data_IF_285252674007
#
_entry.id   IF_285252674007
#
_cell.length_a   1.000
_cell.length_b   1.000
_cell.length_c   1.000
_cell.angle_alpha   90.00
_cell.angle_beta   90.00
_cell.angle_gamma   90.00
#
_symmetry.space_group_name_H-M   'P 1'
#
loop_
_entity.id
_entity.type
_entity.pdbx_description
1 polymer ?
#
# COMPACT_ATOMS: atom_id res chain seq x y z
N UNK A 1 -30.83 -15.97 4.21
CA UNK A 1 -29.66 -15.34 5.78
C UNK A 1 -29.04 -15.99 6.85
N UNK A 2 -30.49 -16.80 7.51
CA UNK A 2 -30.03 -17.97 8.55
C UNK A 2 -29.22 -18.71 8.51
N UNK A 3 -28.96 -19.65 7.28
CA UNK A 3 -27.97 -20.47 6.88
C UNK A 3 -26.94 -19.95 6.59
N UNK A 4 -26.64 -19.03 5.59
CA UNK A 4 -25.88 -18.25 5.35
C UNK A 4 -24.79 -17.76 6.83
N UNK A 5 -25.36 -17.51 7.49
CA UNK A 5 -25.20 -16.62 8.98
C UNK A 5 -24.44 -17.94 9.42
N UNK A 6 -25.44 -19.26 9.38
CA UNK A 6 -24.51 -20.37 9.99
C UNK A 6 -23.34 -21.17 9.50
N UNK A 7 -23.58 -20.95 8.10
CA UNK A 7 -22.23 -21.74 7.30
C UNK A 7 -20.90 -20.64 7.58
N UNK A 8 -21.16 -19.48 7.45
CA UNK A 8 -19.82 -18.34 7.78
C UNK A 8 -19.69 -18.44 9.41
N UNK A 9 -20.95 -18.55 9.99
CA UNK A 9 -20.53 -18.74 11.43
C UNK A 9 -19.34 -19.80 11.75
N UNK A 10 -19.69 -20.97 11.43
CA UNK A 10 -18.84 -22.42 10.89
C UNK A 10 -17.15 -22.10 10.45
N UNK A 11 -17.25 -21.28 8.47
CA UNK A 11 -16.37 -21.11 7.98
C UNK A 11 -15.55 -20.09 9.30
N UNK A 12 -15.85 -19.02 10.11
CA UNK A 12 -15.57 -17.60 10.83
C UNK A 12 -15.02 -18.74 12.04
N UNK A 13 -14.88 -19.75 12.23
CA UNK A 13 -14.19 -20.71 13.26
C UNK A 13 -12.67 -20.60 13.10
N UNK A 14 -12.18 -20.17 14.28
CA UNK A 14 -10.60 -19.41 14.09
C UNK A 14 -9.78 -20.57 13.77
N UNK A 15 -9.19 -20.82 13.10
CA UNK A 15 -8.46 -22.09 12.74
C UNK A 15 -7.49 -22.10 14.31
N UNK A 16 -7.73 -23.10 15.03
CA UNK A 16 -7.03 -23.25 16.59
C UNK A 16 -5.94 -23.93 15.73
N UNK A 17 -5.24 -23.60 14.76
CA UNK A 17 -3.72 -24.64 14.64
C UNK A 17 -2.77 -24.15 15.47
N UNK A 18 -2.66 -24.62 16.64
CA UNK A 18 -1.29 -24.44 17.41
C UNK A 18 0.00 -24.47 16.88
N UNK A 19 0.46 -23.34 16.56
CA UNK A 19 1.69 -23.37 16.23
C UNK A 19 2.64 -24.96 16.73
N UNK A 20 2.74 -25.77 16.09
CA UNK A 20 3.44 -27.13 16.40
C UNK A 20 5.14 -26.46 16.18
N UNK A 21 5.65 -25.94 16.99
CA UNK A 21 6.73 -25.72 17.21
C UNK A 21 7.57 -27.39 16.63
N UNK A 22 8.19 -27.67 15.44
CA UNK A 22 8.52 -28.39 14.71
C UNK A 22 9.87 -28.31 14.93
N UNK A 23 10.53 -29.40 16.30
CA UNK A 23 12.11 -29.79 16.55
C UNK A 23 12.55 -29.67 15.02
N UNK A 24 13.97 -29.61 14.78
CA UNK A 24 14.75 -30.08 13.64
C UNK A 24 14.67 -31.37 13.58
N UNK A 25 14.20 -32.32 13.12
CA UNK A 25 14.15 -33.76 13.24
C UNK A 25 14.80 -34.42 11.83
N UNK A 26 15.59 -35.03 11.23
CA UNK A 26 15.82 -36.06 10.07
C UNK A 26 15.10 -36.38 9.52
N UNK A 27 15.03 -35.96 8.23
CA UNK A 27 14.94 -37.09 7.05
C UNK A 27 13.99 -38.01 6.59
N UNK A 28 12.68 -37.91 5.98
CA UNK A 28 12.42 -39.38 4.82
C UNK A 28 11.75 -38.67 3.76
N UNK A 29 12.09 -38.84 2.61
CA UNK A 29 11.55 -38.37 1.47
C UNK A 29 9.85 -38.91 1.39
N UNK A 30 8.96 -38.22 0.86
CA UNK A 30 8.06 -38.78 0.11
C UNK A 30 7.77 -37.73 -1.39
N UNK A 31 8.18 -38.54 -2.67
CA UNK A 31 7.72 -37.59 -3.78
C UNK A 31 6.28 -38.07 -4.23
N UNK A 32 5.63 -36.70 -4.04
CA UNK A 32 4.15 -36.88 -4.90
C UNK A 32 4.55 -36.60 -6.57
N UNK A 33 3.89 -36.98 -7.27
CA UNK A 33 4.72 -36.81 -8.64
C UNK A 33 3.19 -36.31 -9.12
N UNK A 34 2.65 -35.25 -9.91
CA UNK A 34 1.56 -34.77 -10.35
C UNK A 34 2.45 -34.91 -11.80
N UNK A 35 2.16 -34.34 -13.59
CA UNK A 35 2.58 -34.25 -14.75
C UNK A 35 2.75 -33.08 -15.12
N UNK A 36 3.79 -32.81 -15.38
CA UNK A 36 4.33 -31.85 -15.68
C UNK A 36 4.25 -31.71 -17.14
N UNK A 37 3.48 -30.60 -18.17
CA UNK A 37 3.39 -30.78 -19.41
C UNK A 37 4.81 -30.30 -19.98
N UNK A 38 5.58 -30.36 -20.23
CA UNK A 38 7.14 -29.63 -20.86
C UNK A 38 6.71 -29.32 -21.96
N UNK A 39 6.98 -27.80 -22.04
CA UNK A 39 7.20 -26.83 -23.40
C UNK A 39 8.65 -26.44 -23.37
N UNK A 40 9.21 -27.28 -24.14
CA UNK A 40 10.83 -26.49 -24.13
C UNK A 40 11.15 -25.39 -25.16
N UNK A 41 11.57 -24.39 -24.45
CA UNK A 41 12.39 -23.08 -25.65
C UNK A 41 13.46 -22.96 -24.64
N UNK A 42 14.86 -23.40 -25.59
CA UNK A 42 15.93 -22.77 -25.10
C UNK A 42 16.30 -21.62 -25.34
N UNK A 43 16.84 -21.06 -24.36
CA UNK A 43 17.57 -19.90 -24.75
C UNK A 43 19.11 -20.18 -24.21
N UNK A 44 20.17 -19.62 -25.07
CA UNK A 44 21.41 -19.40 -24.62
C UNK A 44 21.83 -18.38 -23.46
N UNK A 45 23.02 -18.35 -22.72
CA UNK A 45 23.26 -17.59 -21.69
C UNK A 45 24.10 -17.22 -21.98
N UNK A 46 25.39 -16.29 -22.86
CA UNK A 46 26.62 -15.66 -23.00
C UNK A 46 27.19 -15.39 -21.62
N UNK A 47 28.22 -15.99 -21.53
CA UNK A 47 29.17 -16.18 -20.28
C UNK A 47 30.03 -14.95 -20.80
N UNK A 48 30.15 -13.55 -19.92
CA UNK A 48 31.06 -13.03 -19.81
C UNK A 48 32.00 -13.17 -18.62
N UNK A 49 33.55 -12.79 -18.76
CA UNK A 49 34.74 -13.13 -17.60
C UNK A 49 34.89 -12.12 -16.61
N UNK A 50 34.97 -12.71 -15.23
CA UNK A 50 35.50 -11.25 -14.03
C UNK A 50 36.99 -11.14 -14.34
N UNK A 51 37.32 -9.88 -13.84
CA UNK A 51 38.04 -9.31 -13.74
C UNK A 51 38.68 -8.87 -12.13
N UNK A 52 39.94 -9.84 -11.96
CA UNK A 52 39.86 -9.54 -11.15
C UNK A 52 41.11 -8.07 -10.36
N UNK A 53 40.55 -7.79 -9.28
CA UNK A 53 41.35 -6.83 -8.74
C UNK A 53 41.55 -6.79 -7.26
N UNK A 54 43.36 -6.63 -6.90
CA UNK A 54 43.63 -7.11 -5.61
C UNK A 54 44.23 -5.77 -5.13
N UNK A 55 43.92 -5.51 -3.88
CA UNK A 55 44.48 -4.13 -2.92
C UNK A 55 43.99 -4.78 -1.45
N UNK A 56 45.28 -4.74 -0.78
CA UNK A 56 45.35 -4.77 0.45
C UNK A 56 45.51 -3.60 1.08
N UNK A 57 44.79 -3.12 2.04
CA UNK A 57 44.74 -2.30 3.21
C UNK A 57 44.74 -2.73 4.85
N UNK A 58 45.82 -3.01 5.90
CA UNK A 58 45.35 -3.52 7.02
C UNK A 58 45.05 -2.07 7.64
N UNK A 59 44.40 -2.41 8.81
CA UNK A 59 43.66 -2.19 9.87
C UNK A 59 44.33 -1.06 10.93
N UNK A 60 44.04 0.23 11.46
CA UNK A 60 44.72 0.33 12.60
C UNK A 60 43.70 0.20 13.90
N UNK A 61 44.06 -0.60 14.96
CA UNK A 61 43.52 -0.67 16.16
C UNK A 61 43.20 0.67 17.23
N UNK A 62 42.15 0.87 17.91
CA UNK A 62 42.18 1.59 19.06
C UNK A 62 40.86 2.34 19.37
N UNK A 63 40.65 2.15 20.63
CA UNK A 63 39.83 3.00 21.92
C UNK A 63 38.12 3.15 21.81
N UNK A 64 37.63 3.11 22.31
CA UNK A 64 37.53 2.96 24.14
C UNK A 64 35.86 3.34 24.46
N UNK A 65 35.41 2.50 24.87
CA UNK A 65 34.03 3.03 25.19
C UNK A 65 33.75 3.18 26.74
N UNK A 66 33.69 4.59 26.90
CA UNK A 66 32.94 5.07 28.34
C UNK A 66 31.36 5.37 28.25
N UNK A 67 31.13 4.22 28.92
CA UNK A 67 29.56 4.71 29.52
C UNK A 67 29.32 5.38 30.01
N UNK A 68 28.42 6.47 29.51
CA UNK A 68 27.58 7.15 30.72
C UNK A 68 26.22 6.93 30.72
N UNK A 69 25.83 6.70 31.84
CA UNK A 69 24.31 6.17 32.55
C UNK A 69 23.56 7.74 32.16
N UNK A 70 22.92 7.88 31.65
CA UNK A 70 21.62 9.13 31.87
C UNK A 70 20.24 8.89 31.99
N UNK A 71 19.83 9.16 33.17
CA UNK A 71 18.67 8.84 34.08
C UNK A 71 17.55 9.50 33.40
N UNK A 72 16.72 9.13 33.51
CA UNK A 72 15.15 9.53 33.02
C UNK A 72 14.33 10.10 34.13
N UNK A 73 13.70 11.71 33.86
CA UNK A 73 12.87 12.38 34.49
C UNK A 73 11.60 11.88 34.48
N UNK A 74 10.84 12.08 35.09
CA UNK A 74 9.80 11.39 35.57
C UNK A 74 8.59 12.54 34.62
N UNK A 75 7.57 11.76 33.87
CA UNK A 75 6.53 12.26 33.21
C UNK A 75 5.30 13.02 34.07
N UNK A 76 5.13 13.69 34.06
CA UNK A 76 4.08 14.60 34.38
C UNK A 76 2.80 14.13 33.87
N UNK A 77 1.38 13.83 34.26
CA UNK A 77 0.51 13.37 33.60
C UNK A 77 -0.25 14.85 33.43
N UNK A 78 -1.09 14.52 32.45
CA UNK A 78 -1.79 15.94 31.76
C UNK A 78 -2.95 15.36 30.98
N UNK A 79 -4.04 15.19 31.76
CA UNK A 79 -5.36 14.67 31.16
C UNK A 79 -6.11 15.68 30.66
N UNK A 80 -5.85 15.68 29.17
CA UNK A 80 -6.61 16.72 28.12
C UNK A 80 -8.16 15.80 27.30
N UNK A 81 -9.11 16.52 28.19
CA UNK A 81 -10.41 15.77 27.87
C UNK A 81 -10.86 16.74 26.40
N UNK A 82 -11.29 15.71 25.13
CA UNK A 82 -11.86 16.03 23.97
C UNK A 82 -12.78 15.69 23.89
N UNK A 83 -13.90 16.21 23.41
CA UNK A 83 -15.59 15.88 23.13
C UNK A 83 -15.61 14.97 22.08
N UNK A 84 -16.11 13.79 22.14
CA UNK A 84 -16.36 12.56 21.09
C UNK A 84 -17.61 13.23 20.63
N UNK A 85 -17.68 13.66 18.98
CA UNK A 85 -18.83 13.71 18.13
C UNK A 85 -19.12 12.48 17.30
N UNK A 86 -19.83 11.34 18.05
CA UNK A 86 -20.82 10.40 17.31
C UNK A 86 -21.36 10.80 16.24
N UNK A 87 -20.47 10.87 15.22
CA UNK A 87 -20.96 10.78 13.44
C UNK A 87 -21.68 9.27 13.43
N UNK A 88 -23.04 9.89 12.97
CA UNK A 88 -24.23 8.06 12.82
C UNK A 88 -24.09 8.66 11.02
N UNK A 89 -23.29 7.25 10.77
CA UNK A 89 -23.76 7.48 8.73
C UNK A 89 -24.50 6.19 8.87
N UNK A 90 -25.97 6.88 8.59
CA UNK A 90 -27.20 6.23 8.33
C UNK A 90 -27.00 5.66 6.72
N UNK A 91 -26.19 5.07 6.35
CA UNK A 91 -26.44 3.86 4.94
C UNK A 91 -28.06 3.02 5.12
N UNK A 92 -29.08 3.94 4.01
CA UNK A 92 -30.56 3.12 3.97
C UNK A 92 -30.01 1.32 3.75
N UNK A 93 -30.80 0.83 4.85
CA UNK A 93 -30.51 -1.06 4.52
C UNK A 93 -31.58 -1.60 3.55
N UNK A 94 -32.10 -0.36 2.98
CA UNK A 94 -33.48 -0.84 1.73
C UNK A 94 -32.45 -0.93 0.20
N UNK A 95 -31.58 -0.35 0.43
CA UNK A 95 -30.95 -0.17 -1.10
C UNK A 95 -30.95 -2.03 -1.78
N UNK A 96 -29.91 -2.32 -0.78
CA UNK A 96 -28.96 -3.77 -0.99
C UNK A 96 -30.41 -4.56 -0.84
N UNK A 97 -31.69 -4.54 -0.55
CA UNK A 97 -33.01 -5.37 -0.72
C UNK A 97 -33.34 -5.58 -2.12
N UNK A 98 -33.43 -4.40 -2.71
CA UNK A 98 -34.68 -4.16 -4.06
C UNK A 98 -33.71 -4.71 -5.36
N UNK A 99 -32.22 -4.68 -5.01
CA UNK A 99 -31.45 -5.61 -6.05
C UNK A 99 -31.90 -7.16 -6.32
N UNK A 100 -32.16 -7.87 -4.55
CA UNK A 100 -32.46 -9.13 -4.90
C UNK A 100 -33.43 -9.56 -5.20
N UNK A 101 -34.74 -9.45 -5.31
CA UNK A 101 -35.90 -9.49 -5.67
C UNK A 101 -35.88 -10.39 -7.56
N UNK A 102 -35.72 -11.09 -7.19
CA UNK A 102 -35.99 -12.33 -7.89
C UNK A 102 -36.82 -12.20 -8.75
N UNK A 103 -37.26 -12.12 -9.68
CA UNK A 103 -38.65 -11.16 -10.43
C UNK A 103 -38.77 -12.83 -11.37
N UNK A 104 -38.17 -13.74 -11.63
CA UNK A 104 -38.26 -14.98 -12.41
C UNK A 104 -38.24 -15.97 -11.62
N UNK A 105 -39.43 -16.51 -11.37
CA UNK A 105 -40.27 -17.55 -9.97
C UNK A 105 -39.65 -19.20 -10.84
N UNK A 106 -39.77 -19.41 -12.32
CA UNK A 106 -39.53 -20.58 -12.97
C UNK A 106 -38.44 -21.05 -13.71
N UNK A 107 -37.54 -19.87 -13.97
CA UNK A 107 -36.25 -20.21 -14.80
C UNK A 107 -35.36 -20.81 -13.57
N UNK A 108 -35.19 -21.63 -13.27
CA UNK A 108 -33.57 -22.49 -13.00
C UNK A 108 -33.12 -23.64 -13.41
N UNK A 109 -32.05 -22.74 -13.90
CA UNK A 109 -31.35 -23.54 -15.44
C UNK A 109 -30.63 -24.70 -14.69
N UNK A 110 -30.34 -24.73 -13.23
CA UNK A 110 -29.63 -25.86 -13.18
C UNK A 110 -30.87 -27.11 -12.50
N UNK A 111 -32.21 -27.05 -12.52
CA UNK A 111 -32.78 -27.94 -12.09
C UNK A 111 -33.19 -28.92 -13.29
N UNK A 112 -32.54 -28.42 -14.70
CA UNK A 112 -32.45 -29.62 -15.93
C UNK A 112 -31.49 -29.84 -16.14
N UNK A 113 -30.01 -29.74 -15.56
CA UNK A 113 -29.05 -30.26 -15.31
C UNK A 113 -28.46 -31.31 -14.35
N UNK A 114 -28.54 -32.23 -15.07
CA UNK A 114 -27.80 -33.41 -14.65
C UNK A 114 -26.69 -33.77 -13.34
N UNK A 115 -26.85 -34.12 -11.96
CA UNK A 115 -25.56 -33.93 -11.08
C UNK A 115 -24.27 -34.59 -11.68
N UNK A 116 -24.51 -35.40 -12.66
CA UNK A 116 -22.75 -35.51 -13.07
C UNK A 116 -22.32 -34.82 -13.51
N UNK A 117 -23.25 -34.01 -14.77
CA UNK A 117 -22.50 -32.64 -15.03
C UNK A 117 -22.57 -31.50 -14.59
N UNK A 118 -23.11 -31.17 -13.59
CA UNK A 118 -22.76 -30.16 -12.51
C UNK A 118 -21.94 -30.23 -11.78
N UNK A 119 -20.99 -31.47 -11.13
CA UNK A 119 -19.89 -32.23 -10.58
C UNK A 119 -19.15 -31.91 -11.31
N UNK A 120 -18.91 -32.48 -13.01
CA UNK A 120 -18.06 -32.24 -13.72
C UNK A 120 -17.65 -30.60 -14.19
N UNK A 121 -19.24 -29.63 -14.36
CA UNK A 121 -18.90 -28.12 -14.41
C UNK A 121 -17.64 -27.58 -12.73
N UNK A 122 -18.73 -28.38 -12.02
CA UNK A 122 -17.56 -27.67 -10.68
C UNK A 122 -16.15 -28.34 -10.21
N UNK A 123 -15.96 -29.43 -11.15
CA UNK A 123 -14.48 -29.93 -11.32
C UNK A 123 -13.44 -29.06 -11.94
N UNK A 124 -14.37 -28.18 -12.83
CA UNK A 124 -13.20 -27.19 -13.80
C UNK A 124 -13.18 -25.88 -13.21
N UNK A 125 -13.76 -25.62 -11.95
CA UNK A 125 -13.30 -24.50 -11.23
C UNK A 125 -13.14 -24.50 -10.22
N UNK A 126 -11.80 -22.77 -9.85
CA UNK A 126 -10.95 -23.22 -8.35
C UNK A 126 -12.01 -23.24 -7.66
N UNK A 127 -11.41 -23.68 -6.50
CA UNK A 127 -11.69 -24.28 -5.05
C UNK A 127 -12.63 -23.23 -4.80
N UNK A 128 -12.14 -21.79 -4.79
CA UNK A 128 -12.87 -20.66 -4.16
C UNK A 128 -14.10 -20.41 -5.14
N UNK A 129 -13.97 -20.30 -6.09
CA UNK A 129 -15.15 -20.58 -7.23
C UNK A 129 -16.30 -21.67 -7.11
N UNK A 130 -15.95 -22.72 -6.56
CA UNK A 130 -16.81 -23.98 -6.60
C UNK A 130 -17.28 -23.91 -5.09
N UNK A 131 -17.19 -23.70 -3.63
CA UNK A 131 -17.59 -23.34 -2.79
C UNK A 131 -18.05 -22.43 -2.97
N UNK A 132 -18.02 -20.92 -3.90
CA UNK A 132 -19.00 -20.25 -4.05
C UNK A 132 -20.24 -20.34 -4.77
N UNK A 133 -20.34 -21.35 -5.53
CA UNK A 133 -21.31 -22.04 -6.18
C UNK A 133 -22.38 -23.01 -5.43
N UNK A 134 -21.73 -23.63 -4.44
CA UNK A 134 -22.14 -24.13 -3.57
C UNK A 134 -23.53 -23.32 -2.51
N UNK A 135 -22.99 -22.22 -2.31
CA UNK A 135 -23.87 -20.75 -1.67
C UNK A 135 -25.04 -20.23 -2.67
N UNK A 136 -25.11 -20.37 -4.24
CA UNK A 136 -26.13 -20.23 -5.30
C UNK A 136 -27.37 -20.53 -5.27
N UNK A 137 -27.62 -22.02 -4.69
CA UNK A 137 -29.20 -22.32 -4.69
C UNK A 137 -28.88 -24.12 -3.92
N UNK A 138 -29.76 -24.40 -3.27
CA UNK A 138 -29.87 -25.28 -2.45
C UNK A 138 -29.43 -26.43 -3.07
N UNK A 139 -29.98 -26.72 -4.65
CA UNK A 139 -29.58 -27.84 -5.22
C UNK A 139 -28.11 -27.77 -5.89
N UNK A 140 -27.42 -26.77 -6.02
CA UNK A 140 -26.43 -26.67 -5.94
C UNK A 140 -25.36 -27.38 -4.76
N UNK A 141 -26.42 -26.87 -3.49
CA UNK A 141 -25.26 -26.97 -2.05
C UNK A 141 -25.58 -28.66 -1.67
N UNK A 142 -26.94 -29.53 -2.77
CA UNK A 142 -27.04 -30.83 -2.08
C UNK A 142 -26.32 -31.86 -3.04
N UNK A 143 -25.55 -31.59 -4.42
CA UNK A 143 -25.08 -31.89 -5.26
C UNK A 143 -23.84 -32.02 -4.74
N UNK A 144 -23.13 -30.50 -4.61
CA UNK A 144 -21.83 -30.58 -3.82
C UNK A 144 -21.26 -30.94 -2.85
N UNK A 145 -22.40 -30.83 -2.17
CA UNK A 145 -22.15 -31.11 -0.43
C UNK A 145 -21.30 -30.44 0.45
N UNK A 146 -20.65 -30.56 1.08
CA UNK A 146 -19.73 -29.87 1.88
C UNK A 146 -17.98 -29.56 1.51
N UNK A 147 -18.18 -30.57 0.49
CA UNK A 147 -16.63 -31.03 0.38
C UNK A 147 -16.10 -29.56 0.11
N UNK A 148 -16.26 -28.94 -0.99
CA UNK A 148 -15.46 -27.90 -1.31
C UNK A 148 -15.20 -26.99 -0.14
N UNK A 149 -16.24 -26.95 0.89
CA UNK A 149 -16.08 -25.96 1.87
C UNK A 149 -14.94 -26.37 2.77
N UNK A 150 -15.37 -27.60 3.20
CA UNK A 150 -14.19 -28.52 4.14
C UNK A 150 -13.04 -28.06 3.26
N UNK A 151 -12.59 -28.44 2.07
CA UNK A 151 -11.26 -28.51 1.45
C UNK A 151 -11.11 -27.17 1.38
N UNK A 152 -11.82 -26.01 1.20
CA UNK A 152 -11.18 -24.59 1.14
C UNK A 152 -10.46 -24.22 3.00
N UNK A 153 -11.26 -25.26 3.69
CA UNK A 153 -11.15 -24.79 5.49
C UNK A 153 -9.63 -25.07 5.32
N UNK A 154 -9.25 -26.61 4.86
CA UNK A 154 -8.00 -27.24 5.30
C UNK A 154 -6.74 -26.88 4.15
N UNK A 155 -7.20 -25.74 3.03
CA UNK A 155 -6.15 -25.57 2.27
C UNK A 155 -5.73 -24.53 2.29
N UNK A 156 -5.49 -23.80 4.03
CA UNK A 156 -5.31 -22.76 4.16
C UNK A 156 -5.48 -21.61 3.70
N UNK A 157 -5.17 -20.20 4.29
CA UNK A 157 -5.46 -18.69 4.32
C UNK A 157 -5.60 -18.54 2.96
N UNK A 158 -4.86 -18.83 2.07
CA UNK A 158 -4.91 -18.05 0.20
C UNK A 158 -6.18 -18.37 -0.10
N UNK A 159 -6.80 -19.70 -0.68
CA UNK A 159 -7.91 -19.91 -0.58
C UNK A 159 -8.82 -19.64 0.08
N UNK A 160 -8.84 -19.32 1.13
CA UNK A 160 -10.03 -19.01 1.83
C UNK A 160 -10.24 -17.26 1.82
N UNK A 161 -9.36 -16.39 1.80
CA UNK A 161 -9.49 -15.12 1.15
C UNK A 161 -9.68 -15.12 0.23
N UNK A 162 -9.52 -15.59 -1.04
CA UNK A 162 -10.11 -15.70 -2.01
C UNK A 162 -11.40 -16.07 -2.41
N UNK A 163 -12.17 -16.76 -1.38
CA UNK A 163 -13.34 -17.28 -1.50
C UNK A 163 -13.86 -16.00 -0.65
N UNK A 164 -13.74 -15.61 0.15
CA UNK A 164 -14.10 -14.08 0.69
C UNK A 164 -14.50 -12.96 0.07
N UNK A 165 -13.30 -13.18 -0.88
CA UNK A 165 -12.99 -11.81 -2.00
C UNK A 165 -14.26 -11.73 -3.19
N UNK A 166 -14.49 -13.07 -3.94
CA UNK A 166 -15.64 -13.76 -4.01
C UNK A 166 -16.90 -12.98 -3.62
N UNK A 167 -17.29 -13.98 -2.68
CA UNK A 167 -18.55 -12.87 -1.65
C UNK A 167 -18.57 -11.32 -1.57
N UNK A 168 -17.64 -11.31 -1.40
CA UNK A 168 -17.88 -9.54 -0.96
C UNK A 168 -18.11 -8.64 -2.32
N UNK A 169 -17.84 -9.23 -3.38
CA UNK A 169 -17.90 -8.61 -4.36
C UNK A 169 -19.58 -8.17 -4.59
N UNK A 170 -19.90 -9.13 -4.57
CA UNK A 170 -21.94 -8.76 -4.93
C UNK A 170 -22.48 -8.61 -3.15
N UNK A 171 -22.09 -8.00 -2.07
CA UNK A 171 -21.95 -7.22 -0.73
C UNK A 171 -21.56 -5.75 -0.99
N UNK A 172 -22.51 -4.78 -1.28
CA UNK A 172 -21.78 -3.59 -1.42
C UNK A 172 -22.02 -3.44 0.27
N UNK A 173 -20.96 -2.41 0.59
CA UNK A 173 -20.49 -1.93 1.78
C UNK A 173 -19.82 -3.08 3.09
N UNK A 174 -19.90 -4.46 2.20
CA UNK A 174 -18.82 -5.53 2.66
C UNK A 174 -17.62 -5.66 2.60
N UNK A 175 -16.35 -5.72 2.87
CA UNK A 175 -15.04 -6.03 2.51
C UNK A 175 -14.58 -6.97 3.55
N UNK A 176 -13.82 -8.20 2.46
CA UNK A 176 -13.32 -9.55 3.06
C UNK A 176 -11.94 -8.92 3.88
N UNK A 177 -11.76 -9.28 4.70
CA UNK A 177 -10.74 -8.89 5.49
C UNK A 177 -9.97 -10.01 5.63
N UNK A 178 -8.34 -9.69 5.12
CA UNK A 178 -6.92 -11.03 4.85
C UNK A 178 -7.06 -11.11 6.15
N UNK A 179 -6.58 -10.67 7.07
CA UNK A 179 -5.76 -10.51 8.54
C UNK A 179 -7.44 -11.10 9.45
N UNK A 180 -8.38 -11.09 9.68
CA UNK A 180 -9.33 -11.66 10.36
C UNK A 180 -10.21 -12.87 9.09
N UNK A 181 -9.75 -13.07 8.40
CA UNK A 181 -10.08 -14.01 7.16
C UNK A 181 -11.87 -14.11 7.45
N UNK A 182 -12.68 -13.22 7.55
CA UNK A 182 -13.96 -12.71 7.78
C UNK A 182 -14.47 -11.33 7.05
N UNK A 183 -15.81 -11.41 6.33
CA UNK A 183 -16.66 -10.29 6.09
C UNK A 183 -17.16 -9.32 6.96
N UNK A 184 -16.61 -8.07 6.83
CA UNK A 184 -17.27 -6.80 7.91
C UNK A 184 -18.10 -6.06 7.09
N UNK A 185 -19.23 -5.95 8.10
CA UNK A 185 -20.16 -4.73 7.32
C UNK A 185 -19.26 -3.31 7.93
N UNK A 186 -18.67 -3.02 6.93
CA UNK A 186 -18.90 -1.32 6.98
C UNK A 186 -17.87 -0.08 8.31
N UNK A 187 -18.31 -0.68 9.35
CA UNK A 187 -17.48 0.14 10.23
C UNK A 187 -16.18 -0.39 10.42
N UNK A 188 -15.15 0.52 10.06
CA UNK A 188 -13.86 0.74 9.87
C UNK A 188 -13.27 0.69 11.78
N UNK A 189 -14.73 0.68 13.06
CA UNK A 189 -13.95 0.66 14.09
C UNK A 189 -14.35 -0.96 14.13
N UNK A 190 -14.87 -1.86 13.56
CA UNK A 190 -15.20 -2.92 13.98
C UNK A 190 -13.43 -3.91 13.08
N UNK A 191 -12.76 -3.53 12.35
CA UNK A 191 -11.89 -3.76 12.11
C UNK A 191 -10.70 -3.39 12.52
N UNK A 192 -10.54 -2.49 13.16
CA UNK A 192 -9.48 -1.93 14.10
C UNK A 192 -9.68 -2.60 15.77
N UNK A 193 -10.55 -3.14 16.22
CA UNK A 193 -10.90 -4.11 17.31
C UNK A 193 -10.48 -5.19 17.18
N UNK A 194 -10.44 -5.72 15.85
CA UNK A 194 -10.25 -7.08 15.40
C UNK A 194 -9.01 -7.79 14.89
N UNK A 195 -8.10 -6.91 15.35
CA UNK A 195 -7.12 -7.66 14.77
C UNK A 195 -6.35 -7.04 15.13
N UNK A 196 -5.23 -7.51 16.73
CA UNK A 196 -4.99 -6.54 17.56
C UNK A 196 -2.65 -6.93 17.02
N UNK A 197 -2.26 -7.72 16.32
CA UNK A 197 -0.90 -8.01 16.22
C UNK A 197 -0.64 -8.40 14.94
N UNK A 198 -0.89 -7.74 13.81
CA UNK A 198 -0.33 -8.41 12.87
C UNK A 198 0.23 -6.67 11.76
N UNK A 199 -0.04 -5.67 12.15
CA UNK A 199 -0.05 -4.16 11.93
C UNK A 199 1.13 -3.70 11.90
N UNK A 200 2.08 -4.63 12.57
CA UNK A 200 3.59 -3.81 12.67
C UNK A 200 4.17 -3.98 11.07
N UNK A 201 4.39 -5.00 10.71
CA UNK A 201 5.76 -4.63 9.23
C UNK A 201 4.52 -4.69 7.63
N UNK A 202 3.53 -4.65 7.90
CA UNK A 202 2.56 -4.76 6.56
C UNK A 202 1.81 -2.97 6.66
N UNK A 203 1.67 -2.31 7.75
CA UNK A 203 1.23 -1.13 8.42
C UNK A 203 2.66 -0.06 7.66
N UNK A 204 3.88 -0.35 8.85
CA UNK A 204 5.21 0.16 8.44
C UNK A 204 5.45 0.43 6.94
N UNK A 205 4.90 -0.80 5.93
CA UNK A 205 5.32 -0.66 4.08
C UNK A 205 4.41 0.42 3.70
N UNK A 206 2.94 -0.15 4.17
CA UNK A 206 1.75 0.82 3.35
C UNK A 206 2.03 2.31 3.53
N UNK A 207 2.36 2.92 4.85
CA UNK A 207 2.76 4.23 5.47
C UNK A 207 4.01 4.95 4.67
N UNK A 208 4.85 3.93 4.63
CA UNK A 208 5.71 4.00 3.98
C UNK A 208 6.20 4.53 2.55
N UNK A 209 5.28 3.69 1.86
CA UNK A 209 5.70 3.82 0.29
C UNK A 209 4.83 4.25 -0.53
N UNK A 210 3.26 4.18 0.27
CA UNK A 210 2.12 4.88 0.07
C UNK A 210 1.69 6.53 0.33
N UNK A 211 1.45 6.61 1.69
CA UNK A 211 1.41 7.90 2.29
C UNK A 211 0.91 7.18 3.60
N UNK A 212 1.13 8.23 4.90
CA UNK A 212 1.72 8.07 6.10
C UNK A 212 0.25 7.44 6.71
N UNK A 213 -0.58 8.01 6.13
CA UNK A 213 -2.14 7.82 6.97
C UNK A 213 -2.89 7.18 5.76
N UNK A 214 -2.59 6.22 5.00
CA UNK A 214 -3.11 5.18 4.14
C UNK A 214 -3.87 4.02 4.78
N UNK A 215 -5.30 3.90 4.46
CA UNK A 215 -5.65 2.92 4.92
C UNK A 215 -6.48 2.05 3.95
N UNK A 216 -5.86 0.58 4.07
CA UNK A 216 -5.92 -0.05 3.12
C UNK A 216 -7.23 -0.45 2.96
N UNK A 217 -8.29 -0.59 3.65
CA UNK A 217 -9.44 -1.21 4.31
C UNK A 217 -10.42 -0.01 3.32
N UNK A 218 -9.99 1.32 3.79
CA UNK A 218 -11.08 2.25 3.08
C UNK A 218 -10.86 2.62 1.48
N UNK A 219 -9.20 2.33 0.94
CA UNK A 219 -9.29 1.60 -0.59
C UNK A 219 -9.77 0.53 -0.58
N UNK A 220 -9.66 -0.56 -0.68
CA UNK A 220 -10.55 -1.39 -0.94
C UNK A 220 -12.11 -1.25 -0.46
N UNK A 221 -12.62 -0.77 0.23
CA UNK A 221 -14.39 -0.37 0.19
C UNK A 221 -14.59 0.43 -1.06
N UNK A 222 -13.52 1.84 -1.01
CA UNK A 222 -13.90 2.30 -2.39
C UNK A 222 -14.23 2.06 -3.49
N UNK A 223 -13.05 1.13 -3.97
CA UNK A 223 -13.21 0.14 -5.09
C UNK A 223 -14.26 -0.56 -5.30
N UNK A 224 -14.20 -1.63 -4.09
CA UNK A 224 -15.92 -2.42 -3.90
C UNK A 224 -17.33 -1.34 -4.15
N UNK A 225 -17.54 -0.13 -3.83
CA UNK A 225 -18.30 0.74 -3.86
C UNK A 225 -18.27 1.27 -5.50
N UNK A 226 -17.57 1.44 -6.06
CA UNK A 226 -17.04 1.86 -7.45
C UNK A 226 -17.52 0.73 -8.29
N UNK A 227 -16.97 -0.38 -8.14
CA UNK A 227 -17.22 -1.88 -9.04
C UNK A 227 -19.13 -2.24 -9.16
N UNK A 228 -19.42 -1.76 -8.15
CA UNK A 228 -20.94 -2.18 -7.87
C UNK A 228 -21.80 -0.79 -8.28
N UNK A 229 -21.25 0.45 -8.84
CA UNK A 229 -22.14 1.51 -9.20
C UNK A 229 -22.32 2.14 -8.01
N UNK A 230 -21.95 2.16 -7.36
CA UNK A 230 -22.27 3.03 -5.73
C UNK A 230 -21.31 4.18 -5.36
N UNK A 231 -21.78 5.13 -5.08
CA UNK A 231 -21.45 6.39 -4.22
C UNK A 231 -20.13 6.53 -3.49
N UNK A 232 -18.77 6.68 -3.56
CA UNK A 232 -17.90 6.33 -2.85
C UNK A 232 -16.78 7.78 -2.56
N UNK A 233 -17.49 8.72 -2.73
CA UNK A 233 -16.87 9.73 -2.42
C UNK A 233 -16.51 10.39 -1.12
N UNK A 234 -17.21 10.01 -0.03
CA UNK A 234 -16.59 10.24 1.16
C UNK A 234 -15.49 9.45 1.69
N UNK A 235 -15.57 7.76 1.14
CA UNK A 235 -14.30 7.51 1.12
C UNK A 235 -13.14 7.62 0.58
N UNK A 236 -13.22 7.66 -0.56
CA UNK A 236 -12.27 8.96 -1.58
C UNK A 236 -11.43 9.69 -0.92
N UNK A 237 -12.75 11.07 0.06
CA UNK A 237 -12.38 12.33 0.37
C UNK A 237 -11.57 11.61 2.06
N UNK A 238 -12.20 10.52 2.61
CA UNK A 238 -11.39 9.68 3.88
C UNK A 238 -9.73 9.16 3.59
N UNK A 239 -9.58 9.39 1.96
CA UNK A 239 -8.11 8.72 1.39
C UNK A 239 -7.47 9.72 0.76
N UNK A 240 -8.16 11.01 0.90
CA UNK A 240 -7.49 12.43 0.57
C UNK A 240 -6.71 13.54 1.64
N UNK A 241 -5.86 12.66 2.41
CA UNK A 241 -5.46 13.68 3.43
C UNK A 241 -4.00 14.41 3.64
N UNK A 242 -4.06 15.55 4.32
CA UNK A 242 -2.89 16.57 4.01
C UNK A 242 -2.09 16.27 5.13
N UNK A 243 -1.31 16.92 5.35
CA UNK A 243 -0.39 17.27 6.73
C UNK A 243 1.12 18.24 6.91
N UNK A 244 1.31 18.74 8.33
CA UNK A 244 2.51 19.17 7.92
C UNK A 244 3.36 18.74 9.00
N UNK A 245 4.78 18.88 8.75
CA UNK A 245 5.83 18.17 9.91
C UNK A 245 6.44 19.07 9.97
N UNK A 246 6.93 19.81 10.88
CA UNK A 246 8.67 20.47 10.67
C UNK A 246 9.70 20.09 11.06
N UNK A 247 10.30 20.45 10.27
CA UNK A 247 11.84 20.01 10.96
C UNK A 247 12.93 20.97 10.89
N UNK A 248 14.27 20.54 11.46
CA UNK A 248 14.85 22.02 12.01
C UNK A 248 15.51 22.91 11.06
N UNK A 249 15.49 22.03 10.02
CA UNK A 249 15.80 23.00 8.56
C UNK A 249 14.92 23.16 7.52
N UNK A 250 14.19 22.50 7.56
CA UNK A 250 12.70 22.59 6.54
C UNK A 250 11.37 22.39 7.39
N UNK A 251 10.75 22.76 6.75
CA UNK A 251 9.11 22.31 6.59
C UNK A 251 8.50 21.28 5.78
N UNK A 252 8.32 20.07 6.39
CA UNK A 252 7.72 19.14 5.08
C UNK A 252 6.49 19.57 5.20
N UNK A 253 5.39 19.53 3.90
CA UNK A 253 3.92 19.83 3.59
C UNK A 253 3.89 18.20 2.92
N UNK A 254 2.56 17.87 3.31
CA UNK A 254 1.95 16.84 2.04
C UNK A 254 0.42 17.01 1.75
N UNK A 255 0.02 16.74 0.56
CA UNK A 255 -1.36 16.40 0.22
C UNK A 255 -1.09 14.49 -0.50
N UNK A 256 -2.56 14.53 -0.63
CA UNK A 256 -2.77 13.24 -1.38
C UNK A 256 -4.49 13.10 -1.95
N UNK A 257 -3.90 13.14 -3.49
CA UNK A 257 -5.30 13.07 -4.27
C UNK A 257 -5.75 11.91 -4.51
N UNK A 258 -6.53 11.07 -4.34
CA UNK A 258 -6.74 9.65 -5.13
C UNK A 258 -7.91 10.04 -6.05
N UNK A 259 -8.13 8.97 -7.10
CA UNK A 259 -9.12 9.05 -8.47
C UNK A 259 -9.17 7.90 -8.65
N UNK A 260 -10.55 7.30 -9.49
CA UNK A 260 -10.44 6.16 -10.02
C UNK A 260 -10.86 6.65 -11.76
N UNK A 261 -9.79 5.82 -12.17
CA UNK A 261 -9.83 6.31 -13.46
C UNK A 261 -9.91 4.92 -14.21
N UNK A 262 -10.75 4.43 -15.60
CA UNK A 262 -11.43 3.03 -15.69
C UNK A 262 -11.10 2.23 -14.89
N UNK A 263 -11.95 2.17 -14.06
CA UNK A 263 -11.52 1.03 -12.90
C UNK A 263 -10.22 0.49 -12.13
N UNK A 264 -9.38 1.82 -12.33
CA UNK A 264 -8.40 1.48 -11.49
C UNK A 264 -7.94 3.00 -10.40
N UNK A 265 -7.39 2.65 -9.28
CA UNK A 265 -7.28 3.23 -8.40
C UNK A 265 -6.37 4.25 -8.16
N UNK A 266 -6.27 5.22 -8.66
CA UNK A 266 -4.61 6.44 -9.22
C UNK A 266 -4.46 7.19 -8.15
N UNK A 267 -3.54 7.50 -7.64
CA UNK A 267 -2.64 8.27 -6.41
C UNK A 267 -2.15 9.22 -6.97
N UNK A 268 -2.62 10.77 -6.25
CA UNK A 268 -1.70 11.54 -6.58
C UNK A 268 -1.12 12.02 -4.97
N UNK A 269 0.41 12.24 -4.91
CA UNK A 269 0.94 12.07 -3.56
C UNK A 269 2.08 13.12 -4.17
N UNK A 270 1.71 15.10 -3.71
CA UNK A 270 2.63 16.40 -3.77
C UNK A 270 3.53 16.08 -2.27
N UNK A 271 4.67 16.50 -2.04
CA UNK A 271 5.43 16.34 -1.00
C UNK A 271 6.20 17.71 -0.93
N UNK A 272 6.11 18.96 -0.40
CA UNK A 272 6.81 20.05 -0.48
C UNK A 272 7.64 20.23 0.77
N UNK A 273 8.90 20.58 0.47
CA UNK A 273 10.73 20.85 1.36
C UNK A 273 10.58 22.01 1.54
N UNK A 274 9.52 22.76 2.43
CA UNK A 274 9.87 24.44 2.02
C UNK A 274 11.46 24.54 3.14
N UNK A 275 11.86 25.43 2.20
CA UNK A 275 13.38 25.70 3.05
C UNK A 275 13.31 27.19 2.90
N UNK A 276 13.17 28.19 4.37
CA UNK A 276 13.83 29.48 4.48
C UNK A 276 15.00 30.21 3.64
N UNK A 277 14.52 31.50 3.60
CA UNK A 277 15.10 31.99 2.70
C UNK A 277 16.79 31.87 3.62
N UNK A 278 17.94 32.12 2.59
CA UNK A 278 19.16 31.84 3.28
C UNK A 278 19.75 30.67 3.62
N UNK A 279 18.85 29.28 4.04
CA UNK A 279 19.12 28.12 4.30
C UNK A 279 19.11 27.50 3.09
N UNK A 280 20.79 27.30 2.88
CA UNK A 280 21.25 25.92 2.01
C UNK A 280 21.32 24.65 2.28
N UNK A 281 19.68 24.34 2.92
CA UNK A 281 19.81 23.00 3.53
C UNK A 281 20.26 21.70 3.17
N UNK A 282 21.48 20.82 3.91
CA UNK A 282 21.70 19.86 3.42
C UNK A 282 20.65 18.61 2.71
N UNK A 283 20.01 18.64 1.07
CA UNK A 283 18.86 18.02 0.68
C UNK A 283 19.56 16.40 0.95
N UNK A 284 20.83 16.08 1.06
CA UNK A 284 20.91 14.55 1.51
C UNK A 284 20.25 13.81 2.41
N UNK A 285 19.67 14.89 3.31
CA UNK A 285 18.95 14.58 4.41
C UNK A 285 17.48 14.12 4.40
N UNK A 286 16.60 14.38 2.88
CA UNK A 286 15.47 14.34 2.75
C UNK A 286 14.93 12.35 2.85
N UNK A 287 14.86 12.07 3.82
CA UNK A 287 14.16 10.80 3.99
C UNK A 287 12.62 10.93 3.50
N UNK A 288 12.53 10.60 2.15
CA UNK A 288 11.20 10.08 1.49
C UNK A 288 11.53 9.56 0.40
N UNK A 289 10.87 8.02 0.94
CA UNK A 289 10.59 6.80 -0.31
C UNK A 289 9.48 6.46 -1.41
N UNK A 290 10.43 6.81 -2.85
CA UNK A 290 8.97 6.86 -3.49
C UNK A 290 8.19 5.99 -3.73
N UNK A 291 9.12 4.71 -3.75
CA UNK A 291 8.24 3.30 -3.61
C UNK A 291 9.62 2.46 -3.67
N UNK A 292 8.99 0.87 -2.96
CA UNK A 292 9.97 0.02 -2.61
C UNK A 292 11.28 -0.02 -3.76
N UNK A 293 10.55 -0.24 -5.17
CA UNK A 293 11.69 -0.93 -5.84
C UNK A 293 12.27 0.10 -6.54
N UNK A 294 12.12 1.62 -6.50
CA UNK A 294 13.41 2.64 -6.84
C UNK A 294 14.29 3.11 -5.30
N UNK A 295 13.89 2.50 -4.19
CA UNK A 295 14.86 2.61 -2.88
C UNK A 295 15.78 1.24 -3.37
N UNK A 296 15.37 -0.08 -3.86
CA UNK A 296 16.43 -1.55 -3.76
C UNK A 296 17.42 -1.63 -5.32
N UNK A 297 16.68 -0.45 -6.11
CA UNK A 297 17.93 -1.05 -7.42
C UNK A 297 19.06 -0.55 -7.04
N UNK A 298 19.28 -0.61 -6.01
CA UNK A 298 20.85 -0.44 -6.01
C UNK A 298 21.61 -1.50 -4.80
N UNK A 299 20.56 -2.10 -4.21
CA UNK A 299 20.88 -3.25 -3.25
C UNK A 299 20.38 -5.11 -3.84
N UNK A 300 20.07 -4.90 -4.83
CA UNK A 300 19.72 -6.15 -6.02
C UNK A 300 20.77 -6.77 -5.43
N UNK A 301 22.10 -6.38 -5.07
CA UNK A 301 23.40 -7.24 -4.70
C UNK A 301 23.27 -8.00 -3.20
N UNK A 302 22.48 -7.21 -2.29
CA UNK A 302 21.85 -7.38 -0.90
C UNK A 302 20.96 -8.55 -0.50
N UNK A 303 20.00 -8.33 -1.12
CA UNK A 303 18.79 -9.10 -1.01
C UNK A 303 18.74 -10.66 -1.75
N UNK A 304 19.37 -10.64 -2.99
CA UNK A 304 19.89 -12.47 -3.21
C UNK A 304 20.66 -12.95 -1.69
N UNK A 305 20.94 -12.42 -1.20
CA UNK A 305 22.16 -13.17 -0.56
C UNK A 305 21.87 -13.65 0.66
N UNK A 306 20.81 -13.19 1.55
CA UNK A 306 20.12 -13.08 3.00
C UNK A 306 18.69 -13.31 2.16
N UNK A 307 18.34 -14.60 2.88
CA UNK A 307 16.86 -14.59 3.18
C UNK A 307 16.50 -13.80 4.39
N UNK A 308 16.94 -13.31 5.04
CA UNK A 308 16.47 -12.19 6.17
C UNK A 308 16.47 -11.05 4.91
N UNK A 309 15.36 -9.74 4.99
CA UNK A 309 15.49 -8.88 4.74
C UNK A 309 16.61 -7.66 6.02
N UNK A 310 17.56 -7.00 4.86
CA UNK A 310 18.18 -6.23 5.77
C UNK A 310 17.57 -5.45 7.02
N UNK A 311 18.07 -5.67 8.30
CA UNK A 311 17.95 -4.47 9.46
C UNK A 311 17.72 -3.40 8.96
N UNK A 312 17.08 -2.33 9.03
CA UNK A 312 16.71 -0.91 8.29
C UNK A 312 17.98 0.30 8.48
N UNK A 313 18.93 -0.17 9.30
CA UNK A 313 20.08 0.29 9.78
C UNK A 313 21.16 0.63 8.25
N UNK A 314 21.30 -0.30 7.59
CA UNK A 314 22.17 -1.11 6.57
C UNK A 314 21.69 -0.84 5.44
N UNK A 315 20.09 -0.28 5.22
CA UNK A 315 19.93 -0.45 3.89
C UNK A 315 19.56 0.98 3.78
N UNK A 316 19.91 2.01 4.60
CA UNK A 316 20.01 3.38 4.48
C UNK A 316 21.16 3.80 4.17
N UNK A 317 22.23 2.91 4.43
CA UNK A 317 23.59 3.60 4.28
C UNK A 317 24.03 3.81 2.77
N UNK A 318 23.58 3.31 1.72
CA UNK A 318 23.57 3.14 0.37
C UNK A 318 22.88 4.29 0.01
N UNK A 319 23.63 5.43 -0.73
CA UNK A 319 23.26 6.60 -1.38
C UNK A 319 22.29 6.18 -2.68
N UNK A 320 21.07 6.24 -2.32
CA UNK A 320 19.36 5.33 -3.58
C UNK A 320 19.82 6.77 -4.29
N UNK A 321 19.75 6.56 -5.25
CA UNK A 321 19.14 7.26 -6.60
C UNK A 321 18.40 8.93 -6.68
N UNK A 322 17.49 8.56 -5.36
CA UNK A 322 16.70 9.85 -5.25
C UNK A 322 17.65 11.42 -4.55
N UNK A 323 18.17 11.09 -3.67
CA UNK A 323 19.05 12.46 -3.13
C UNK A 323 20.02 12.59 -4.07
N UNK A 324 20.43 11.87 -5.27
CA UNK A 324 21.50 12.47 -5.99
C UNK A 324 20.91 13.53 -6.62
N UNK A 325 19.49 12.86 -7.03
CA UNK A 325 18.50 13.96 -8.35
C UNK A 325 18.03 15.42 -7.19
N UNK A 326 17.58 15.16 -6.21
CA UNK A 326 17.14 16.15 -5.07
C UNK A 326 18.62 16.88 -5.26
N UNK A 327 19.70 16.40 -4.66
CA UNK A 327 20.85 17.63 -4.36
C UNK A 327 21.19 18.39 -5.66
N UNK A 328 20.99 17.40 -7.25
CA UNK A 328 20.95 18.07 -8.38
C UNK A 328 19.90 18.90 -8.52
N UNK A 329 18.84 18.91 -8.08
CA UNK A 329 17.80 19.88 -8.32
C UNK A 329 17.86 21.25 -7.71
N UNK A 330 18.45 20.73 -6.18
CA UNK A 330 18.50 22.33 -4.86
C UNK A 330 19.68 23.10 -5.99
N UNK A 331 20.74 22.09 -6.38
CA UNK A 331 22.19 23.23 -7.58
C UNK A 331 21.55 24.16 -8.30
N UNK A 332 19.92 24.20 -8.96
CA UNK A 332 19.83 25.05 -9.78
C UNK A 332 18.32 25.50 -9.24
N UNK A 333 17.74 25.52 -8.12
CA UNK A 333 16.75 26.04 -7.65
C UNK A 333 16.30 27.19 -8.43
N UNK A 334 17.44 27.66 -8.54
CA UNK A 334 17.48 29.31 -8.65
C UNK A 334 17.73 29.76 -10.26
N UNK A 335 17.75 28.87 -11.22
CA UNK A 335 17.73 28.79 -12.73
C UNK A 335 16.56 27.40 -13.27
N UNK A 336 15.56 28.67 -13.78
CA UNK A 336 14.28 28.47 -14.18
C UNK A 336 15.12 27.50 -15.45
N UNK A 337 15.83 27.93 -16.34
CA UNK A 337 16.32 26.93 -17.35
C UNK A 337 16.93 25.44 -17.24
N UNK A 338 17.66 25.42 -16.03
CA UNK A 338 18.58 24.73 -15.64
C UNK A 338 17.50 23.40 -14.65
N UNK A 339 16.33 24.06 -14.09
CA UNK A 339 15.42 23.18 -13.48
C UNK A 339 14.44 22.77 -14.72
N UNK A 340 14.51 23.04 -15.90
CA UNK A 340 13.78 22.41 -17.06
C UNK A 340 14.44 21.46 -17.53
N UNK A 341 15.67 21.56 -18.18
CA UNK A 341 16.41 21.56 -19.12
C UNK A 341 17.32 20.09 -18.43
N UNK A 342 17.46 20.39 -17.05
CA UNK A 342 18.65 19.01 -16.51
C UNK A 342 18.38 17.96 -17.07
N UNK A 343 19.30 17.51 -17.49
CA UNK A 343 19.42 15.63 -17.83
C UNK A 343 19.06 14.82 -16.24
N UNK A 344 19.72 15.34 -15.56
CA UNK A 344 19.65 14.10 -14.19
C UNK A 344 18.73 14.38 -13.59
N UNK A 345 17.70 15.70 -13.47
CA UNK A 345 16.77 15.52 -12.23
C UNK A 345 15.48 16.44 -13.06
N UNK A 346 15.42 16.44 -14.46
CA UNK A 346 14.17 17.04 -15.23
C UNK A 346 13.78 15.81 -15.37
N UNK A 347 12.37 16.15 -15.95
CA UNK A 347 11.42 15.10 -16.37
C UNK A 347 10.77 14.33 -15.58
N UNK A 348 10.41 13.88 -16.43
CA UNK A 348 9.22 12.31 -15.68
C UNK A 348 10.24 11.00 -15.09
N UNK A 349 10.12 10.36 -13.78
CA UNK A 349 11.23 9.52 -13.46
C UNK A 349 9.66 8.59 -13.01
N UNK A 350 10.21 7.29 -13.20
CA UNK A 350 9.65 6.11 -13.11
C UNK A 350 10.23 4.81 -12.62
N UNK A 351 9.46 3.87 -12.29
CA UNK A 351 9.73 2.99 -10.98
C UNK A 351 9.32 1.59 -12.13
N UNK A 352 10.64 0.76 -12.21
CA UNK A 352 10.41 -0.52 -13.10
C UNK A 352 9.86 -1.78 -12.30
N UNK A 353 9.57 -1.74 -11.04
CA UNK A 353 9.24 -2.49 -10.53
C UNK A 353 7.56 -2.70 -9.84
N UNK A 354 7.27 -1.28 -9.65
CA UNK A 354 6.19 -0.97 -9.78
C UNK A 354 5.52 0.43 -10.53
N UNK A 355 3.94 -0.10 -11.21
CA UNK A 355 3.43 1.33 -11.46
C UNK A 355 3.48 2.58 -11.23
N UNK A 356 4.75 3.33 -10.19
CA UNK A 356 4.95 4.41 -10.23
C UNK A 356 6.21 5.58 -10.70
N UNK A 357 4.90 6.45 -11.12
CA UNK A 357 5.83 7.78 -11.79
C UNK A 357 6.04 9.00 -10.81
N UNK A 358 7.06 9.94 -11.03
CA UNK A 358 7.24 11.00 -9.95
C UNK A 358 8.04 12.27 -10.72
N UNK A 359 8.06 13.17 -10.24
CA UNK A 359 8.79 14.19 -10.82
C UNK A 359 8.79 15.44 -9.81
N UNK A 360 10.15 15.45 -9.75
CA UNK A 360 10.88 16.81 -9.13
C UNK A 360 10.38 18.26 -9.73
N UNK A 361 10.35 19.16 -9.35
CA UNK A 361 10.04 20.64 -9.44
C UNK A 361 10.44 21.66 -8.00
N UNK A 362 10.66 22.64 -8.45
CA UNK A 362 10.89 23.84 -7.13
C UNK A 362 10.43 25.20 -8.06
N UNK A 363 9.47 25.16 -6.87
CA UNK A 363 9.03 26.41 -6.87
C UNK A 363 8.82 27.86 -5.61
N UNK A 364 9.38 28.90 -6.07
CA UNK A 364 10.04 29.98 -5.35
C UNK A 364 8.78 30.61 -4.07
N UNK A 365 8.90 30.23 -2.77
CA UNK A 365 7.91 30.56 -2.32
C UNK A 365 7.76 31.83 -1.34
N UNK A 366 8.03 32.89 -2.50
CA UNK A 366 7.96 34.50 -2.34
C UNK A 366 9.24 34.52 -1.38
N UNK A 367 9.09 35.83 -0.61
CA UNK A 367 10.24 35.97 0.30
C UNK A 367 10.33 35.20 1.78
N UNK A 368 9.84 33.73 1.30
CA UNK A 368 9.74 32.78 2.56
C UNK A 368 10.60 31.79 2.02
N UNK A 369 11.52 31.46 1.31
CA UNK A 369 12.66 30.76 0.82
C UNK A 369 11.39 30.12 -0.56
N UNK A 370 12.35 28.72 -0.54
CA UNK A 370 12.18 27.94 -1.52
C UNK A 370 11.70 26.62 -1.29
N UNK A 371 10.51 26.06 -2.22
CA UNK A 371 10.00 24.46 -2.00
C UNK A 371 10.11 24.22 -3.04
N UNK A 372 11.15 22.90 -2.47
CA UNK A 372 11.20 21.76 -3.42
C UNK A 372 10.20 20.84 -3.33
N UNK A 373 9.96 20.05 -4.51
CA UNK A 373 8.79 19.86 -4.21
C UNK A 373 8.58 18.12 -5.33
N UNK A 374 8.32 17.38 -4.53
CA UNK A 374 7.81 15.45 -5.40
C UNK A 374 6.72 15.54 -5.47
N UNK A 375 6.19 15.23 -6.77
CA UNK A 375 5.05 14.67 -6.66
C UNK A 375 5.25 13.19 -7.48
N UNK A 376 4.21 12.10 -6.81
CA UNK A 376 4.26 10.83 -7.11
C UNK A 376 3.15 10.81 -7.77
N UNK A 377 2.66 9.87 -8.76
CA UNK A 377 1.75 9.16 -9.07
C UNK A 377 1.56 7.57 -9.07
N UNK A 378 0.69 6.87 -8.18
CA UNK A 378 1.11 5.48 -8.63
C UNK A 378 -0.52 5.14 -9.00
N UNK A 379 -0.68 3.77 -9.40
CA UNK A 379 -1.66 3.38 -9.91
C UNK A 379 -1.73 2.00 -8.80
N UNK A 380 -2.65 2.27 -8.10
CA UNK A 380 -2.41 0.66 -7.08
C UNK A 380 -3.65 -0.71 -7.70
N UNK A 381 -4.04 -0.44 -8.85
CA UNK A 381 -4.76 -1.75 -9.50
C UNK A 381 -6.05 -1.25 -9.23
N UNK A 382 -6.91 -2.43 -9.84
CA UNK A 382 -8.22 -2.53 -9.81
C UNK A 382 -9.06 -3.08 -8.49
N UNK A 383 -8.26 -3.21 -7.32
CA UNK A 383 -8.22 -3.34 -6.03
C UNK A 383 -9.24 -4.20 -6.02
N UNK A 384 -9.43 -5.09 -7.22
CA UNK A 384 -10.24 -6.71 -6.97
C UNK A 384 -10.24 -7.43 -5.61
N UNK A 385 -8.87 -7.57 -5.44
CA UNK A 385 -7.86 -8.59 -4.84
C UNK A 385 -7.03 -7.66 -3.65
N UNK A 386 -6.54 -8.32 -2.67
CA UNK A 386 -5.63 -8.57 -1.98
C UNK A 386 -4.09 -8.80 -2.45
N UNK A 387 -4.55 -9.51 -3.33
CA UNK A 387 -3.58 -9.93 -4.27
C UNK A 387 -3.05 -9.96 -5.79
N UNK A 388 -4.04 -8.39 -6.05
CA UNK A 388 -3.72 -7.63 -7.39
C UNK A 388 -1.89 -7.50 -7.38
N UNK A 389 -1.52 -7.97 -8.69
CA UNK A 389 -0.15 -7.73 -8.48
C UNK A 389 0.11 -6.03 -8.58
N UNK A 390 -0.34 -4.89 -9.17
CA UNK A 390 -0.24 -3.82 -9.03
C UNK A 390 0.13 -3.39 -7.34
N UNK A 391 -0.92 -3.28 -6.45
CA UNK A 391 -1.06 -3.28 -4.84
C UNK A 391 -0.09 -3.92 -4.54
N UNK A 392 0.28 -5.04 -4.94
CA UNK A 392 1.39 -5.73 -4.28
C UNK A 392 2.93 -5.35 -4.40
N UNK A 393 2.88 -5.09 -5.62
CA UNK A 393 4.05 -4.32 -6.06
C UNK A 393 4.79 -3.24 -5.40
N UNK A 394 3.31 -2.05 -5.00
CA UNK A 394 3.81 -1.30 -4.24
C UNK A 394 4.29 -1.43 -2.31
N UNK A 395 3.66 -2.81 -2.21
CA UNK A 395 3.95 -3.04 -0.92
C UNK A 395 5.30 -4.04 -0.50
N UNK A 396 5.72 -4.91 -1.29
CA UNK A 396 6.58 -5.58 -1.03
C UNK A 396 7.98 -5.54 -1.99
N UNK A 397 7.76 -4.87 -2.89
CA UNK A 397 9.25 -4.23 -3.76
C UNK A 397 9.52 -5.96 -4.49
N UNK A 398 8.60 -6.80 -4.68
CA UNK A 398 9.35 -8.33 -5.14
C UNK A 398 9.98 -8.16 -5.81
N UNK A 399 11.22 -9.01 -5.87
CA UNK A 399 11.94 -9.33 -6.55
C UNK A 399 11.55 -10.25 -7.54
N UNK A 400 11.41 -9.90 -9.12
CA UNK A 400 10.78 -10.07 -10.46
C UNK A 400 9.74 -9.17 -10.53
N UNK A 401 9.00 -8.63 -9.91
CA UNK A 401 7.80 -8.04 -10.26
C UNK A 401 8.07 -6.97 -11.40
N UNK A 402 8.79 -7.16 -12.89
CA UNK A 402 8.88 -5.97 -13.75
C UNK A 402 7.35 -6.15 -14.21
N UNK A 403 6.63 -5.03 -13.86
CA UNK A 403 5.25 -4.78 -14.33
C UNK A 403 5.39 -3.36 -15.31
N UNK A 404 5.73 -4.42 -16.82
CA UNK A 404 5.37 -3.01 -17.62
C UNK A 404 4.62 -2.32 -17.89
N UNK A 405 4.33 -0.82 -18.08
CA UNK A 405 3.95 -0.12 -18.55
C UNK A 405 4.56 1.11 -19.23
N UNK A 406 4.18 1.46 -20.21
CA UNK A 406 4.74 2.93 -20.45
C UNK A 406 4.79 4.13 -19.53
N UNK A 407 5.95 4.38 -19.82
CA UNK A 407 6.50 5.88 -18.99
C UNK A 407 5.66 6.95 -19.54
N UNK A 408 4.95 7.60 -18.17
CA UNK A 408 3.85 8.78 -18.01
C UNK A 408 2.59 8.70 -18.31
N UNK A 409 2.24 7.17 -18.86
CA UNK A 409 0.55 6.44 -18.80
C UNK A 409 -0.40 6.94 -17.40
N UNK A 410 0.42 6.63 -16.22
CA UNK A 410 -0.14 7.17 -15.27
C UNK A 410 -0.63 8.23 -14.72
N UNK A 411 0.37 9.24 -15.03
CA UNK A 411 0.46 10.69 -14.72
C UNK A 411 -0.64 11.17 -15.86
N UNK A 412 -0.04 10.83 -16.96
CA UNK A 412 -1.01 11.30 -18.16
C UNK A 412 -2.51 10.54 -17.45
N UNK A 413 -2.82 9.49 -17.49
CA UNK A 413 -4.02 8.99 -16.86
C UNK A 413 -4.74 9.92 -15.89
N UNK A 414 -4.00 10.16 -14.89
CA UNK A 414 -4.73 11.17 -13.37
C UNK A 414 -4.93 12.48 -13.77
N UNK A 415 -3.73 13.04 -14.90
CA UNK A 415 -4.19 14.46 -15.35
C UNK A 415 -5.31 14.66 -15.97
N UNK A 416 -5.82 13.92 -17.16
CA UNK A 416 -7.07 13.79 -18.19
C UNK A 416 -8.14 13.76 -17.61
N UNK A 417 -8.02 12.65 -16.64
CA UNK A 417 -9.12 11.88 -16.05
C UNK A 417 -9.74 13.67 -15.32
N UNK A 418 -11.11 14.20 -15.99
CA UNK A 418 -12.03 14.75 -15.56
C UNK A 418 -12.41 14.22 -14.31
N UNK A 419 -12.35 14.78 -13.05
CA UNK A 419 -13.21 13.95 -11.94
C UNK A 419 -14.73 14.24 -12.08
N UNK A 420 -14.97 11.99 -12.55
CA UNK A 420 -16.59 12.09 -12.67
C UNK A 420 -17.24 12.49 -12.57
N UNK A 421 -18.03 13.43 -12.69
CA UNK A 421 -18.51 14.79 -12.89
C UNK A 421 -19.78 15.26 -11.06
N UNK A 422 -19.97 13.39 -10.73
CA UNK A 422 -20.30 13.14 -9.23
C UNK A 422 -19.44 13.92 -7.95
N UNK A 423 -18.03 13.65 -8.54
CA UNK A 423 -16.68 13.73 -7.23
C UNK A 423 -15.98 15.28 -7.26
N UNK A 424 -16.98 16.39 -7.69
CA UNK A 424 -16.06 17.63 -7.07
C UNK A 424 -16.30 18.33 -6.03
N UNK A 425 -15.48 17.84 -5.02
CA UNK A 425 -14.89 17.94 -3.79
C UNK A 425 -14.02 19.84 -4.19
N UNK A 426 -14.86 21.23 -3.79
CA UNK A 426 -14.01 22.25 -4.30
C UNK A 426 -12.80 22.01 -3.78
N UNK A 427 -11.51 22.45 -4.42
CA UNK A 427 -10.45 22.23 -3.23
C UNK A 427 -10.14 23.63 -2.63
N UNK A 428 -9.61 22.97 -1.66
CA UNK A 428 -9.27 23.80 -0.77
C UNK A 428 -8.54 25.49 -0.83
N UNK A 429 -8.88 26.43 -1.18
CA UNK A 429 -7.77 27.29 -1.91
C UNK A 429 -6.77 27.57 -1.30
N UNK A 430 -5.41 27.69 -1.87
CA UNK A 430 -4.18 27.74 -1.35
C UNK A 430 -3.95 29.04 -0.39
N UNK A 431 -4.95 29.69 -0.59
CA UNK A 431 -5.83 30.85 0.58
C UNK A 431 -5.90 30.48 1.74
N UNK A 432 -6.69 29.43 2.27
CA UNK A 432 -7.28 29.00 3.19
C UNK A 432 -5.87 28.11 3.76
N UNK A 433 -5.04 27.41 3.12
CA UNK A 433 -3.94 26.74 3.69
C UNK A 433 -3.45 27.66 4.48
N UNK A 434 -2.82 28.83 3.51
CA UNK A 434 -2.14 29.54 4.41
C UNK A 434 -2.26 30.79 5.24
N UNK A 435 -4.17 30.68 5.25
CA UNK A 435 -4.59 31.20 6.49
C UNK A 435 -5.00 30.54 7.70
N UNK A 436 -5.16 29.68 7.73
CA UNK A 436 -5.38 27.96 8.51
C UNK A 436 -4.15 28.03 9.24
N UNK A 437 -3.30 28.57 9.28
CA UNK A 437 -1.88 28.13 9.65
C UNK A 437 -1.72 29.58 10.34
N UNK A 438 -2.00 30.88 10.32
CA UNK A 438 -1.39 32.13 10.70
C UNK A 438 -1.05 32.35 11.99
N UNK A 439 -1.06 31.33 12.96
CA UNK A 439 0.16 31.43 14.09
C UNK A 439 1.42 31.71 13.70
N UNK A 440 1.95 32.93 13.86
CA UNK A 440 3.19 33.72 14.23
C UNK A 440 3.82 32.40 14.15
N UNK A 441 5.22 31.83 13.83
CA UNK A 441 5.52 31.50 14.20
C UNK A 441 6.99 32.59 15.03
N UNK A 442 7.14 32.31 16.73
CA UNK A 442 7.85 33.62 17.06
C UNK A 442 9.64 32.82 16.79
N UNK A 443 10.16 33.32 16.14
CA UNK A 443 11.26 33.06 15.91
C UNK A 443 12.53 33.83 16.76
N UNK A 444 11.63 33.97 18.21
CA UNK A 444 12.46 35.06 19.03
C UNK A 444 13.17 34.08 20.09
N UNK A 445 13.25 32.48 19.56
CA UNK A 445 13.77 31.80 21.12
C UNK A 445 14.75 30.53 20.31
N UNK A 446 16.19 31.31 19.62
CA UNK A 446 17.03 30.78 19.51
C UNK A 446 17.87 30.94 20.61
N UNK A 447 18.36 30.02 21.48
CA UNK A 447 19.18 29.70 22.86
C UNK A 447 20.76 30.40 22.25
N UNK A 448 21.35 31.70 22.89
CA UNK A 448 22.41 31.98 22.53
C UNK A 448 23.31 31.44 22.96
N UNK A 449 23.88 30.91 22.09
CA UNK A 449 25.39 30.33 22.31
C UNK A 449 26.32 31.43 22.62
N UNK A 450 26.87 30.97 24.13
CA UNK A 450 27.55 31.39 25.38
C UNK A 450 28.68 31.03 24.41
N UNK A 451 29.93 32.07 23.57
CA UNK A 451 31.00 32.04 23.22
C UNK A 451 31.51 32.23 24.31
N UNK A 452 32.34 31.36 25.40
CA UNK A 452 33.73 31.40 26.21
C UNK A 452 34.31 31.19 25.57
N UNK A 453 35.40 32.55 25.50
CA UNK A 453 37.09 32.34 24.64
C UNK A 453 37.78 32.34 26.91
N UNK A 454 38.93 31.62 26.09
CA UNK A 454 39.85 31.47 26.99
C UNK A 454 40.40 32.70 28.02
#
# INVERSE_FOLDING_TARGET
MGRFNRLMKKIARPFNGRSRSLKPGSGYGEKSSFPEVQSTVSLRVRNYPAQKHSAESEPPSGQSSQELLREKPPLLDQETTKPSTKSTSHFPPEIIRAKLQSTSSDYEPFKQLPAELFLKIANFLPLSSAASLTLTCRSSLRILGTQCTDLLQSSGWRWRAQFLYLLAKDMPGQIACRECQKIHSDTLHQLRDAAPVVEDYYGQNLSLYIHPEFDSHAFRQAMNLHHNGLDNREILSSLSPSGIFPQPDHTKQWEVKPKIVNGHYLIRCKTHFLYPDGIKGKTADIDTCICPGYYTENSHAVCAATKDFPTWGEALAVPTRLPGKLACRAKHWDDAHLNANCETCSGLFYCNCCPTEFELDTEAFGERGVALTITRWLDLGEGRSVTDQQYISHIFGFENCHMPYEPGYIKAAYERAIPDVGNQLAPISEKEIAESKGGAFDTTQAPALVSESL
#
